data_IF_277011578452
#
_entry.id   IF_277011578452
#
_cell.length_a   1.000
_cell.length_b   1.000
_cell.length_c   1.000
_cell.angle_alpha   90.00
_cell.angle_beta   90.00
_cell.angle_gamma   90.00
#
_symmetry.space_group_name_H-M   'P 1'
#
loop_
_entity.id
_entity.type
_entity.pdbx_description
1 polymer ?
#
# COMPACT_ATOMS: atom_id res chain seq x y z
N UNK A 1 24.06 -27.20 -0.47
CA UNK A 1 23.58 -28.09 -1.23
C UNK A 1 22.48 -27.56 -2.45
N UNK A 2 22.73 -27.09 -3.31
CA UNK A 2 23.22 -27.33 -4.44
C UNK A 2 21.93 -27.79 -5.03
N UNK A 3 20.85 -27.41 -5.92
CA UNK A 3 19.77 -27.93 -6.67
C UNK A 3 20.86 -28.09 -8.10
N UNK A 4 21.29 -29.28 -7.86
CA UNK A 4 21.25 -30.07 -9.36
C UNK A 4 20.08 -29.83 -10.18
N UNK A 5 20.75 -29.20 -11.16
CA UNK A 5 19.38 -28.95 -12.24
C UNK A 5 19.96 -28.70 -13.42
N UNK A 6 20.70 -27.75 -13.89
CA UNK A 6 21.77 -27.06 -15.14
C UNK A 6 22.23 -28.48 -15.96
N UNK A 7 22.13 -29.41 -15.99
CA UNK A 7 22.47 -30.13 -16.93
C UNK A 7 21.35 -31.35 -18.18
N UNK A 8 20.38 -30.52 -18.61
CA UNK A 8 19.54 -31.43 -20.21
C UNK A 8 19.61 -30.57 -20.94
N UNK A 9 20.66 -30.55 -21.80
CA UNK A 9 20.74 -30.48 -23.13
C UNK A 9 19.31 -30.78 -24.11
N UNK A 10 18.27 -29.55 -24.41
CA UNK A 10 17.33 -29.83 -25.53
C UNK A 10 17.29 -28.91 -26.68
N UNK A 11 18.41 -28.96 -27.62
CA UNK A 11 17.71 -28.40 -29.09
C UNK A 11 16.38 -28.42 -29.60
N UNK A 12 15.66 -27.66 -29.09
CA UNK A 12 14.85 -27.66 -30.04
C UNK A 12 14.07 -26.04 -30.09
N UNK A 13 13.55 -25.48 -31.44
CA UNK A 13 12.96 -24.80 -31.70
C UNK A 13 11.55 -24.86 -30.92
N UNK A 14 11.23 -24.67 -30.21
CA UNK A 14 9.28 -24.12 -29.14
C UNK A 14 9.40 -22.96 -29.24
N UNK A 15 8.84 -22.49 -30.16
CA UNK A 15 8.19 -20.97 -30.48
C UNK A 15 7.59 -20.70 -28.48
N UNK A 16 8.04 -19.30 -28.36
CA UNK A 16 7.86 -19.19 -26.79
C UNK A 16 6.26 -18.56 -26.64
N UNK A 17 5.91 -19.70 -25.72
CA UNK A 17 4.69 -19.70 -25.10
C UNK A 17 4.88 -17.95 -24.20
N UNK A 18 4.84 -17.01 -25.00
CA UNK A 18 4.16 -16.07 -24.08
C UNK A 18 3.41 -15.84 -23.50
N UNK A 19 3.30 -16.07 -22.25
CA UNK A 19 2.40 -16.54 -21.58
C UNK A 19 1.55 -15.17 -21.18
N UNK A 20 1.11 -14.36 -22.01
CA UNK A 20 0.11 -12.94 -21.60
C UNK A 20 -0.30 -13.04 -20.78
N UNK A 21 0.49 -13.25 -19.52
CA UNK A 21 -0.40 -12.55 -17.92
C UNK A 21 -0.69 -10.90 -18.92
N UNK A 22 -1.95 -10.51 -18.42
CA UNK A 22 -2.54 -9.46 -18.58
C UNK A 22 -1.53 -8.35 -17.96
N UNK A 23 -1.32 -7.59 -19.18
CA UNK A 23 -0.12 -6.51 -18.97
C UNK A 23 -0.80 -5.39 -18.31
N UNK A 24 -0.94 -5.51 -17.19
CA UNK A 24 -1.31 -4.28 -15.65
C UNK A 24 0.15 -3.43 -16.18
N UNK A 25 0.95 -2.80 -16.84
CA UNK A 25 1.87 -2.28 -17.28
C UNK A 25 1.93 -0.96 -16.66
N UNK A 26 1.41 -0.77 -15.59
CA UNK A 26 1.78 0.44 -14.79
C UNK A 26 3.21 1.01 -14.77
N UNK A 27 3.50 1.77 -14.86
CA UNK A 27 5.09 1.97 -14.72
C UNK A 27 4.84 2.37 -13.04
N UNK A 28 6.73 1.95 -12.32
CA UNK A 28 6.37 1.99 -11.00
C UNK A 28 6.06 3.55 -10.59
N UNK A 29 6.42 4.81 -11.43
CA UNK A 29 6.39 6.17 -11.34
C UNK A 29 4.16 6.54 -11.05
N UNK A 30 3.36 5.56 -11.72
CA UNK A 30 2.64 5.90 -11.71
C UNK A 30 1.89 5.15 -10.34
N UNK A 31 2.40 4.01 -9.93
CA UNK A 31 2.06 3.76 -8.72
C UNK A 31 2.19 4.05 -7.43
N UNK A 32 3.17 5.15 -7.21
CA UNK A 32 3.63 5.74 -6.38
C UNK A 32 2.92 6.95 -6.34
N UNK A 33 2.75 7.48 -7.36
CA UNK A 33 1.72 8.81 -7.82
C UNK A 33 0.10 8.05 -7.19
N UNK A 34 -0.09 7.26 -7.06
CA UNK A 34 -1.53 6.57 -7.00
C UNK A 34 -1.60 6.16 -5.62
N UNK A 35 -0.22 5.95 -4.77
CA UNK A 35 0.07 5.68 -3.21
C UNK A 35 0.02 7.26 -2.54
N UNK A 36 1.01 7.98 -3.31
CA UNK A 36 0.71 9.49 -2.93
C UNK A 36 -0.61 10.03 -2.58
N UNK A 37 -1.91 9.57 -3.62
CA UNK A 37 -2.59 9.73 -4.15
C UNK A 37 -3.76 9.51 -2.62
N UNK A 38 -3.42 8.59 -2.28
CA UNK A 38 -4.69 7.84 -1.68
C UNK A 38 -4.08 8.04 -0.02
N UNK A 39 -2.64 8.14 -0.10
CA UNK A 39 -2.27 8.85 1.70
C UNK A 39 -2.14 10.50 1.41
N UNK A 40 -2.84 10.96 0.49
CA UNK A 40 -3.25 12.40 0.23
C UNK A 40 -4.55 12.79 0.81
N UNK A 41 -5.88 11.82 0.57
CA UNK A 41 -6.82 11.59 0.47
C UNK A 41 -7.35 11.21 1.82
N UNK A 42 -6.61 10.23 2.42
CA UNK A 42 -6.26 9.64 4.18
C UNK A 42 -6.23 10.74 4.28
N UNK A 43 -5.04 11.78 4.67
CA UNK A 43 -4.78 12.80 5.54
C UNK A 43 -5.89 14.07 5.06
N UNK A 44 -6.55 13.97 3.93
CA UNK A 44 -7.95 14.70 4.29
C UNK A 44 -8.96 14.65 5.31
N UNK A 45 -9.40 13.00 5.01
CA UNK A 45 -10.35 12.33 5.63
C UNK A 45 -9.96 12.74 7.19
N UNK A 46 -8.89 11.76 7.44
CA UNK A 46 -8.52 11.79 8.90
C UNK A 46 -8.56 12.66 9.66
N UNK A 47 -7.73 13.66 8.95
CA UNK A 47 -7.39 15.38 8.94
C UNK A 47 -8.40 16.21 9.04
N UNK A 48 -9.39 16.47 8.56
CA UNK A 48 -10.77 17.51 8.17
C UNK A 48 -11.64 16.55 8.15
N UNK A 49 -12.24 15.85 6.96
CA UNK A 49 -13.61 15.10 7.20
C UNK A 49 -14.19 14.86 8.39
N UNK A 50 -13.42 13.31 8.47
CA UNK A 50 -13.94 12.76 9.67
C UNK A 50 -14.01 13.56 11.10
N UNK A 51 -12.81 14.12 11.77
CA UNK A 51 -13.18 14.99 12.74
C UNK A 51 -13.91 15.94 12.92
N UNK A 52 -14.80 16.97 11.75
CA UNK A 52 -15.59 17.25 11.27
C UNK A 52 -17.22 16.75 11.33
N UNK A 53 -17.01 15.54 11.21
CA UNK A 53 -18.07 14.77 10.95
C UNK A 53 -18.29 13.87 12.94
N UNK A 54 -17.36 14.14 13.59
CA UNK A 54 -17.14 13.35 14.25
C UNK A 54 -18.31 13.04 15.04
N UNK A 55 -19.47 13.56 15.22
CA UNK A 55 -20.78 13.14 16.24
C UNK A 55 -21.67 11.60 15.04
N UNK A 56 -21.19 12.11 13.82
CA UNK A 56 -22.11 10.67 12.67
C UNK A 56 -20.90 9.66 13.16
N UNK A 57 -19.29 9.54 13.08
CA UNK A 57 -18.80 8.69 12.70
C UNK A 57 -18.60 7.94 14.64
N UNK A 58 -18.15 8.94 15.40
CA UNK A 58 -18.02 8.69 16.73
C UNK A 58 -16.32 8.28 17.26
N UNK A 59 -15.69 8.20 15.92
CA UNK A 59 -14.28 8.17 16.26
C UNK A 59 -13.93 9.43 16.60
N UNK A 60 -13.35 8.75 18.30
CA UNK A 60 -12.47 10.06 19.30
C UNK A 60 -11.51 10.47 18.24
N UNK A 61 -11.81 12.11 18.67
CA UNK A 61 -10.46 13.24 18.07
C UNK A 61 -9.08 12.54 18.09
N UNK A 62 -8.77 12.13 19.35
CA UNK A 62 -7.90 11.48 19.54
C UNK A 62 -7.12 10.42 18.41
N UNK A 63 -7.79 9.50 18.50
CA UNK A 63 -7.48 7.99 17.49
C UNK A 63 -7.38 8.73 16.15
N UNK A 64 -8.24 9.98 15.38
CA UNK A 64 -7.83 10.54 14.23
C UNK A 64 -6.75 11.21 14.54
N UNK A 65 -6.42 12.32 15.22
CA UNK A 65 -5.01 12.68 15.07
C UNK A 65 -3.75 11.86 15.08
N UNK A 66 -4.13 10.54 15.39
CA UNK A 66 -3.32 9.77 15.94
C UNK A 66 -2.78 9.04 14.16
N UNK A 67 -4.14 8.56 13.97
CA UNK A 67 -3.85 7.67 12.89
C UNK A 67 -3.96 8.67 11.70
N UNK A 68 -3.67 10.03 11.51
CA UNK A 68 -3.61 10.84 10.71
C UNK A 68 -2.09 11.01 10.52
N UNK A 69 -1.19 10.22 11.37
CA UNK A 69 0.07 11.04 11.29
C UNK A 69 0.91 9.80 10.06
N UNK A 70 0.42 8.93 10.14
CA UNK A 70 1.07 7.76 9.04
C UNK A 70 0.97 8.15 7.41
N UNK A 71 -0.06 8.73 7.23
CA UNK A 71 -0.58 8.78 5.98
C UNK A 71 0.16 10.55 5.51
N UNK A 72 0.71 11.21 6.41
CA UNK A 72 1.36 12.30 6.50
C UNK A 72 2.56 12.20 6.13
N UNK A 73 3.12 11.13 6.79
CA UNK A 73 4.84 10.38 6.18
C UNK A 73 4.64 9.78 4.88
N UNK A 74 4.03 8.99 4.43
CA UNK A 74 3.08 8.15 3.45
C UNK A 74 3.76 9.60 1.97
N UNK A 75 2.37 10.30 2.55
CA UNK A 75 2.32 11.08 1.21
C UNK A 75 3.61 11.88 1.09
N UNK A 76 4.45 12.07 1.99
CA UNK A 76 5.48 12.92 1.72
C UNK A 76 7.24 12.61 1.33
N UNK A 77 6.91 10.81 1.72
CA UNK A 77 7.94 9.84 1.61
C UNK A 77 7.72 10.19 -0.09
N UNK A 78 6.58 9.01 -0.51
CA UNK A 78 6.85 9.20 -2.04
C UNK A 78 6.69 10.00 -2.86
N UNK A 79 6.40 11.12 -2.84
CA UNK A 79 6.80 12.63 -3.44
C UNK A 79 7.75 12.88 -3.15
N UNK A 80 8.99 12.34 -2.44
CA UNK A 80 10.61 12.74 -2.04
C UNK A 80 11.26 11.47 -3.46
N UNK A 81 10.70 10.15 -3.10
CA UNK A 81 11.16 9.11 -3.93
C UNK A 81 10.64 9.40 -5.67
N UNK A 82 8.99 9.79 -5.89
CA UNK A 82 9.00 10.40 -6.97
C UNK A 82 9.81 11.10 -7.87
N UNK A 83 10.13 12.65 -7.27
CA UNK A 83 11.09 13.45 -7.39
C UNK A 83 12.88 12.63 -7.74
N UNK A 84 13.04 11.52 -6.95
CA UNK A 84 14.59 11.64 -7.22
C UNK A 84 14.61 10.02 -8.10
N UNK A 85 13.60 9.69 -9.01
CA UNK A 85 13.62 8.69 -10.07
C UNK A 85 14.96 8.90 -10.76
N UNK A 86 16.41 8.51 -10.22
CA UNK A 86 17.52 7.36 -11.66
C UNK A 86 17.65 6.25 -11.90
N UNK A 87 17.51 4.86 -10.99
CA UNK A 87 16.98 3.63 -11.38
C UNK A 87 17.27 2.56 -10.10
N UNK A 88 16.82 2.14 -9.55
CA UNK A 88 16.83 0.75 -8.23
C UNK A 88 15.77 1.31 -7.53
N UNK A 89 14.40 1.21 -7.70
CA UNK A 89 13.59 1.32 -6.75
C UNK A 89 13.01 0.20 -5.95
N UNK A 90 13.30 -0.82 -5.87
CA UNK A 90 12.60 -2.17 -4.92
C UNK A 90 12.71 -1.84 -3.89
N UNK A 91 13.70 -1.71 -3.43
CA UNK A 91 13.98 -1.05 -2.19
C UNK A 91 12.62 -0.59 -1.09
N UNK A 92 13.02 0.68 -2.06
CA UNK A 92 11.63 1.83 -1.74
C UNK A 92 10.74 1.21 -1.36
N UNK A 93 9.92 1.07 -2.40
CA UNK A 93 8.80 0.31 -2.52
C UNK A 93 8.37 -0.92 -1.69
N UNK A 94 9.21 -1.06 -1.60
CA UNK A 94 9.37 -2.41 -0.14
C UNK A 94 9.17 -2.07 0.93
N UNK A 95 9.79 -0.59 0.90
CA UNK A 95 9.40 -0.35 2.58
C UNK A 95 8.12 0.81 2.94
N UNK A 96 7.77 1.19 1.55
CA UNK A 96 6.56 1.44 1.86
C UNK A 96 5.55 0.65 2.19
N UNK A 97 5.54 -0.49 1.52
CA UNK A 97 4.91 -1.46 1.25
C UNK A 97 4.39 -2.39 2.82
N UNK A 98 5.82 -2.15 3.31
CA UNK A 98 5.50 -2.61 4.78
C UNK A 98 5.05 -1.77 5.52
N UNK A 99 5.43 0.20 5.40
CA UNK A 99 4.84 0.69 6.24
C UNK A 99 3.05 0.68 6.27
N UNK A 100 2.68 0.17 5.31
CA UNK A 100 0.91 0.75 5.24
C UNK A 100 0.57 -0.64 5.33
N UNK A 101 1.11 -2.22 5.36
CA UNK A 101 0.56 -2.79 6.32
C UNK A 101 1.00 -2.84 7.91
N UNK A 102 1.90 -2.08 8.15
CA UNK A 102 1.84 -1.91 9.62
C UNK A 102 1.27 -0.45 10.46
N UNK A 103 0.95 0.24 9.46
CA UNK A 103 -0.85 1.74 9.14
C UNK A 103 -1.46 1.05 9.49
N UNK A 104 -2.31 -0.35 8.66
CA UNK A 104 -3.20 -0.99 8.83
C UNK A 104 -3.62 -1.79 10.22
N UNK A 105 -2.34 -2.62 10.73
CA UNK A 105 -2.32 -3.15 12.09
C UNK A 105 -2.49 -2.27 12.94
N UNK A 106 -2.07 -1.07 12.88
CA UNK A 106 -1.88 0.14 13.68
C UNK A 106 -3.32 0.81 13.77
N UNK A 107 -4.17 0.83 12.56
CA UNK A 107 -5.69 1.48 12.30
C UNK A 107 -6.43 0.31 13.24
N UNK A 108 -6.30 -1.27 12.90
CA UNK A 108 -6.99 -2.13 13.86
C UNK A 108 -6.98 -2.49 15.13
N UNK A 109 -5.62 -1.62 15.86
CA UNK A 109 -5.23 -1.66 17.10
C UNK A 109 -6.06 -0.53 17.89
N UNK A 110 -6.20 0.83 17.07
CA UNK A 110 -7.18 2.17 17.29
C UNK A 110 -8.31 1.32 17.46
N UNK A 111 -9.27 1.28 16.47
CA UNK A 111 -10.28 0.69 16.26
C UNK A 111 -10.68 -0.29 16.93
N UNK A 112 -10.10 -1.29 17.69
CA UNK A 112 -10.31 -2.04 18.99
C UNK A 112 -10.71 -1.43 20.09
N UNK A 113 -9.49 -0.42 20.55
CA UNK A 113 -8.94 0.42 21.43
C UNK A 113 -11.14 0.98 21.86
N UNK A 114 -11.19 1.29 20.58
CA UNK A 114 -12.38 2.73 20.91
C UNK A 114 -13.76 1.89 20.50
N UNK A 115 -13.62 0.72 20.40
CA UNK A 115 -14.79 -0.26 19.48
C UNK A 115 -16.45 -0.24 20.25
N UNK A 116 -16.60 0.53 21.33
CA UNK A 116 -17.69 0.15 22.14
C UNK A 116 -18.27 1.90 21.41
N UNK A 117 -17.04 2.93 21.40
CA UNK A 117 -17.44 4.12 21.17
C UNK A 117 -18.14 4.69 19.70
N UNK A 118 -16.83 4.16 18.87
CA UNK A 118 -17.08 4.26 17.25
C UNK A 118 -18.69 3.67 16.29
N UNK A 119 -19.06 4.70 15.79
CA UNK A 119 -20.16 4.17 15.14
C UNK A 119 -20.16 3.13 14.11
N UNK A 120 -20.86 2.84 14.03
CA UNK A 120 -21.04 1.65 12.97
C UNK A 120 -20.48 1.90 11.33
N UNK A 121 -20.95 3.60 10.60
CA UNK A 121 -19.96 4.17 10.20
C UNK A 121 -18.74 4.53 10.14
N UNK A 122 -18.26 4.65 11.37
CA UNK A 122 -16.98 4.96 11.63
C UNK A 122 -15.90 3.21 11.59
N UNK A 123 -16.94 2.89 11.67
CA UNK A 123 -16.04 1.06 12.14
C UNK A 123 -16.22 0.95 10.48
N UNK A 124 -17.51 1.05 9.71
CA UNK A 124 -17.17 1.14 8.04
C UNK A 124 -15.64 1.60 7.33
N UNK A 125 -15.84 2.79 8.01
CA UNK A 125 -14.45 3.92 6.76
C UNK A 125 -13.29 3.14 7.27
N UNK A 126 -13.22 2.85 8.84
CA UNK A 126 -11.77 1.99 8.77
C UNK A 126 -11.96 1.13 8.46
N UNK A 127 -12.50 -0.18 8.06
CA UNK A 127 -12.18 -1.11 7.46
C UNK A 127 -12.28 -0.65 6.07
N UNK A 128 -12.90 0.33 5.22
CA UNK A 128 -12.69 0.25 4.43
C UNK A 128 -11.43 0.72 3.66
N UNK A 129 -10.87 1.88 4.46
CA UNK A 129 -9.15 2.46 4.96
C UNK A 129 -8.17 0.92 4.48
N UNK A 130 -8.60 0.73 5.54
CA UNK A 130 -7.66 -0.52 6.07
C UNK A 130 -7.66 -1.79 4.53
N UNK A 131 -8.68 -2.11 3.96
CA UNK A 131 -8.75 -2.92 2.75
C UNK A 131 -8.34 -2.34 1.58
N UNK A 132 -8.49 -0.97 1.11
CA UNK A 132 -7.60 0.02 0.26
C UNK A 132 -6.16 -0.06 0.28
N UNK A 133 -5.57 0.21 1.48
CA UNK A 133 -4.14 0.31 1.66
C UNK A 133 -3.40 -1.30 1.53
N UNK A 134 -4.17 -2.38 2.50
CA UNK A 134 -3.41 -3.15 2.35
C UNK A 134 -3.64 -3.83 0.84
N UNK A 135 -4.97 -3.74 0.03
CA UNK A 135 -4.80 -4.16 -1.20
C UNK A 135 -3.42 -3.31 -2.03
N UNK A 136 -3.46 -2.35 -2.24
CA UNK A 136 -2.36 -1.54 -2.55
C UNK A 136 -1.00 -2.20 -2.06
N UNK A 137 -0.47 -2.30 -1.15
CA UNK A 137 0.40 -2.68 -0.41
C UNK A 137 0.80 -4.17 -0.79
N UNK A 138 -0.29 -4.89 -1.20
CA UNK A 138 0.04 -6.39 -1.43
C UNK A 138 0.76 -6.09 -3.29
N UNK A 139 -0.27 -5.40 -3.72
CA UNK A 139 -0.01 -4.73 -5.02
C UNK A 139 1.74 -4.30 -5.81
N UNK A 140 2.01 -3.73 -4.50
CA UNK A 140 3.58 -3.07 -4.36
C UNK A 140 4.50 -4.11 -3.88
N UNK A 141 4.26 -5.17 -2.80
CA UNK A 141 5.16 -6.46 -3.07
C UNK A 141 4.99 -7.25 -4.35
N UNK A 142 3.96 -7.46 -4.77
CA UNK A 142 3.82 -8.14 -6.14
C UNK A 142 5.09 -7.57 -7.09
N UNK A 143 5.00 -6.31 -7.33
CA UNK A 143 5.55 -5.74 -8.57
C UNK A 143 7.04 -5.72 -8.24
N UNK A 144 7.32 -5.58 -6.64
CA UNK A 144 8.48 -5.69 -6.55
C UNK A 144 8.90 -7.18 -6.98
N UNK A 145 8.88 -7.90 -6.28
CA UNK A 145 9.11 -9.75 -6.46
C UNK A 145 8.42 -9.71 -8.45
N UNK A 146 8.25 -9.21 -8.90
CA UNK A 146 8.30 -9.81 -10.14
C UNK A 146 9.43 -8.82 -10.84
N UNK A 147 9.99 -7.97 -10.19
CA UNK A 147 11.12 -7.04 -11.18
C UNK A 147 12.58 -7.31 -10.20
N UNK A 148 12.36 -7.96 -9.25
CA UNK A 148 13.67 -8.81 -8.35
C UNK A 148 14.06 -10.58 -8.97
N UNK A 149 12.67 -11.27 -9.90
CA UNK A 149 13.19 -12.11 -10.77
C UNK A 149 13.55 -12.17 -12.35
N UNK A 150 13.69 -10.76 -12.74
CA UNK A 150 14.27 -10.63 -14.08
C UNK A 150 15.81 -10.15 -13.90
#
# INVERSE_FOLDING_TARGET
>A
MCYFGYLLRGTGNHHYFRTDQPRINMSLRNLLLLDAAGAFVSVLMLGLVLPYFQEFFGIPLSALKLLVIPPVFFLIYDLVVWSRIKSNYGPWLQGIAMANLGYCAFSLVVAYQHAEVISIWGKGYIVAEILIVALLAIWELRVVRLKTNR
#
